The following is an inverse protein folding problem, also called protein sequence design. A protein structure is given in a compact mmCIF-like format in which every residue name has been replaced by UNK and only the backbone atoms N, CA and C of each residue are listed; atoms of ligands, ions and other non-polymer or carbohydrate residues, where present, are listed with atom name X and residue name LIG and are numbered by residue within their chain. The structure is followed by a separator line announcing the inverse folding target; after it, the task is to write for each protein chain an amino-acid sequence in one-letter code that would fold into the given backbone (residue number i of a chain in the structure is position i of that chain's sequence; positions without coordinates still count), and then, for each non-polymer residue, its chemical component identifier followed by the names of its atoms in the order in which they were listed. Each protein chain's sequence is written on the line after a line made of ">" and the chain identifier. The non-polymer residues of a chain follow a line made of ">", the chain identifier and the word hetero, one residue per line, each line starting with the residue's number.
data_IF_393825696516
#
_entry.id   IF_393825696516
#
_cell.length_a   1.000
_cell.length_b   1.000
_cell.length_c   1.000
_cell.angle_alpha   90.00
_cell.angle_beta   90.00
_cell.angle_gamma   90.00
#
_symmetry.space_group_name_H-M   'P 1'
#
loop_
_entity.id
_entity.type
_entity.pdbx_description
1 polymer ?
#
# COMPACT_ATOMS: atom_id res chain seq x y z
N UNK A 1 24.58 -27.03 13.06
CA UNK A 1 23.26 -26.11 12.44
C UNK A 1 22.44 -26.77 13.11
N UNK A 2 21.70 -26.09 13.81
CA UNK A 2 20.11 -26.13 14.24
C UNK A 2 19.27 -26.08 13.19
N UNK A 3 19.24 -27.53 12.52
CA UNK A 3 17.94 -27.20 11.68
C UNK A 3 16.34 -27.61 12.09
N UNK A 4 16.11 -26.88 12.19
CA UNK A 4 14.41 -26.66 12.57
C UNK A 4 13.68 -28.14 11.87
N UNK A 5 13.10 -29.00 12.62
CA UNK A 5 12.53 -30.36 11.76
C UNK A 5 10.87 -29.67 12.11
N UNK A 6 10.45 -29.58 10.64
CA UNK A 6 8.86 -29.45 10.88
C UNK A 6 7.78 -30.93 11.18
N UNK A 7 7.39 -30.35 11.69
CA UNK A 7 6.20 -31.84 11.87
C UNK A 7 5.14 -31.41 11.25
N UNK A 8 4.71 -31.00 11.00
CA UNK A 8 3.70 -30.44 9.70
C UNK A 8 3.37 -31.28 8.43
N UNK A 9 2.21 -32.09 8.66
CA UNK A 9 2.09 -32.99 7.46
C UNK A 9 1.19 -31.79 6.16
N UNK A 10 1.46 -31.41 5.15
CA UNK A 10 0.84 -31.09 4.67
C UNK A 10 -0.07 -31.30 3.76
N UNK A 11 -0.28 -32.90 4.05
CA UNK A 11 -1.05 -33.53 3.15
C UNK A 11 -2.23 -33.62 4.33
N UNK A 12 -2.11 -33.89 5.46
CA UNK A 12 -3.09 -33.91 6.63
C UNK A 12 -4.59 -32.83 5.60
N UNK A 13 -5.78 -33.59 6.66
CA UNK A 13 -7.19 -32.55 5.89
C UNK A 13 -7.03 -31.30 7.22
N UNK A 14 -6.14 -31.50 8.30
CA UNK A 14 -6.06 -30.16 9.07
C UNK A 14 -5.70 -29.07 8.30
N UNK A 15 -4.15 -29.23 7.75
CA UNK A 15 -3.51 -28.55 6.97
C UNK A 15 -3.92 -27.95 5.62
N UNK A 16 -4.99 -29.04 5.02
CA UNK A 16 -6.02 -28.46 3.69
C UNK A 16 -6.89 -27.06 4.56
N UNK A 17 -7.39 -27.45 5.27
CA UNK A 17 -8.67 -26.48 6.00
C UNK A 17 -7.60 -25.34 6.06
N UNK A 18 -6.66 -25.34 6.87
CA UNK A 18 -6.27 -24.06 7.95
C UNK A 18 -5.59 -23.33 6.40
N UNK A 19 -5.36 -23.67 5.42
CA UNK A 19 -5.02 -23.40 3.80
C UNK A 19 -6.12 -22.72 2.97
N UNK A 20 -6.86 -23.43 3.08
CA UNK A 20 -8.02 -22.99 2.25
C UNK A 20 -8.79 -21.50 3.07
N UNK A 21 -8.74 -21.48 4.19
CA UNK A 21 -9.20 -20.46 5.39
C UNK A 21 -8.25 -19.53 4.89
N UNK A 22 -7.23 -19.57 5.36
CA UNK A 22 -6.21 -18.51 4.84
C UNK A 22 -6.65 -18.04 3.56
N UNK A 23 -6.19 -18.75 2.63
CA UNK A 23 -6.29 -18.36 1.14
C UNK A 23 -7.16 -17.71 0.75
N UNK A 24 -8.72 -18.04 1.56
CA UNK A 24 -9.94 -16.61 1.71
C UNK A 24 -9.38 -15.44 1.95
N UNK A 25 -8.65 -15.31 2.94
CA UNK A 25 -8.40 -13.62 4.02
C UNK A 25 -7.57 -13.65 3.42
N UNK A 26 -6.26 -13.97 2.60
CA UNK A 26 -5.10 -13.11 1.80
C UNK A 26 -5.86 -12.94 0.42
N UNK A 27 -7.00 -13.29 -0.36
CA UNK A 27 -7.49 -13.24 -1.40
C UNK A 27 -8.63 -11.73 -0.80
N UNK A 28 -9.45 -11.52 -0.16
CA UNK A 28 -10.43 -10.42 0.35
C UNK A 28 -9.21 -9.03 0.99
N UNK A 29 -8.48 -9.48 1.28
CA UNK A 29 -6.79 -8.39 1.32
C UNK A 29 -6.17 -8.44 0.60
N UNK A 30 -6.05 -8.77 -0.68
CA UNK A 30 -5.38 -8.52 -1.77
C UNK A 30 -6.91 -7.29 -2.51
N UNK A 31 -7.85 -7.90 -3.04
CA UNK A 31 -9.32 -7.55 -3.46
C UNK A 31 -9.23 -6.14 -2.85
N UNK A 32 -8.83 -6.17 -1.90
CA UNK A 32 -9.14 -4.59 -0.47
C UNK A 32 -8.33 -3.39 -0.89
N UNK A 33 -7.12 -4.13 -1.20
CA UNK A 33 -5.94 -3.28 -1.05
C UNK A 33 -5.66 -3.13 -3.24
N UNK A 34 -6.12 -3.87 -3.98
CA UNK A 34 -6.24 -3.28 -5.16
C UNK A 34 -7.39 -2.34 -5.52
N UNK A 35 -8.68 -2.63 -4.78
CA UNK A 35 -9.83 -1.38 -4.41
C UNK A 35 -9.33 0.11 -4.22
N UNK A 36 -8.41 0.25 -2.95
CA UNK A 36 -7.90 1.14 -2.53
C UNK A 36 -6.64 1.59 -3.21
N UNK A 37 -6.16 1.21 -4.45
CA UNK A 37 -4.89 1.35 -5.31
C UNK A 37 -5.76 2.49 -6.76
N UNK A 38 -6.89 2.09 -6.81
CA UNK A 38 -7.65 2.55 -8.20
C UNK A 38 -7.75 4.40 -7.32
N UNK A 39 -7.36 5.10 -5.91
CA UNK A 39 -7.04 6.19 -5.66
C UNK A 39 -8.93 6.80 -6.02
N UNK A 40 -9.07 7.36 -6.39
CA UNK A 40 -10.51 8.49 -6.93
C UNK A 40 -11.17 7.72 -7.54
N UNK A 41 -10.94 6.87 -8.02
CA UNK A 41 -11.67 5.86 -9.33
C UNK A 41 -11.24 6.64 -10.56
N UNK A 42 -11.60 5.72 -11.57
CA UNK A 42 -11.43 5.72 -12.80
C UNK A 42 -11.83 7.35 -13.61
N UNK A 43 -13.10 8.03 -13.40
CA UNK A 43 -13.08 9.41 -13.70
C UNK A 43 -11.94 10.35 -13.60
N UNK A 44 -11.73 10.55 -12.26
CA UNK A 44 -11.24 11.40 -11.36
C UNK A 44 -9.26 11.31 -12.01
N UNK A 45 -8.64 9.88 -12.10
CA UNK A 45 -7.85 9.59 -12.69
C UNK A 45 -7.47 10.21 -14.28
N UNK A 46 -8.76 9.79 -15.12
CA UNK A 46 -8.75 10.13 -16.46
C UNK A 46 -8.59 11.83 -16.20
N UNK A 47 -9.33 12.49 -15.67
CA UNK A 47 -8.90 14.09 -15.30
C UNK A 47 -7.64 14.66 -14.95
N UNK A 48 -6.96 13.67 -14.21
CA UNK A 48 -5.90 13.76 -13.52
C UNK A 48 -4.79 13.39 -14.90
N UNK A 49 -4.86 12.41 -15.54
CA UNK A 49 -3.97 11.74 -17.00
C UNK A 49 -3.82 13.61 -17.94
N UNK A 50 -5.77 13.70 -18.01
CA UNK A 50 -5.81 14.50 -19.49
C UNK A 50 -5.02 16.04 -18.78
N UNK A 51 -4.52 16.49 -17.71
CA UNK A 51 -3.34 17.95 -17.13
C UNK A 51 -1.94 17.46 -17.37
N UNK A 52 -1.86 16.31 -17.94
CA UNK A 52 -0.60 15.86 -18.45
C UNK A 52 0.59 15.11 -17.57
N UNK A 53 -0.29 14.63 -16.34
CA UNK A 53 0.07 14.48 -14.54
C UNK A 53 0.13 13.02 -14.71
N UNK A 54 1.63 12.22 -14.26
CA UNK A 54 1.58 10.93 -13.97
C UNK A 54 0.81 10.41 -12.52
N UNK A 55 -0.24 9.46 -12.65
CA UNK A 55 -0.67 9.51 -11.78
C UNK A 55 0.40 9.17 -10.47
N UNK A 56 -0.13 9.66 -8.90
CA UNK A 56 1.12 9.22 -7.76
C UNK A 56 1.92 7.94 -8.05
N UNK A 57 1.09 6.57 -8.11
CA UNK A 57 1.88 5.37 -8.11
C UNK A 57 2.62 5.21 -9.29
N UNK A 58 2.19 5.60 -10.23
CA UNK A 58 3.30 5.80 -11.16
C UNK A 58 4.43 6.17 -11.46
N UNK A 59 3.95 7.56 -10.17
CA UNK A 59 5.39 8.39 -9.86
C UNK A 59 6.37 7.71 -9.32
N UNK A 60 5.59 6.94 -7.81
CA UNK A 60 6.38 6.37 -6.75
C UNK A 60 7.42 5.32 -7.72
N UNK A 61 6.82 5.17 -8.54
CA UNK A 61 7.17 3.14 -9.86
C UNK A 61 8.38 4.24 -9.96
N UNK A 62 8.14 5.32 -10.96
CA UNK A 62 9.56 5.66 -11.38
C UNK A 62 10.69 6.65 -10.75
N UNK A 63 10.03 7.16 -9.65
CA UNK A 63 11.15 7.14 -8.72
C UNK A 63 12.59 6.48 -7.99
N UNK A 64 11.75 4.83 -7.91
CA UNK A 64 12.50 3.64 -7.31
C UNK A 64 13.44 3.53 -8.25
N UNK A 65 14.36 2.90 -7.77
CA UNK A 65 15.71 1.88 -8.82
C UNK A 65 14.97 1.02 -9.61
N UNK A 66 15.39 0.75 -10.80
CA UNK A 66 14.99 -0.04 -11.64
C UNK A 66 15.21 -1.95 -10.64
N UNK A 67 13.87 -2.53 -10.38
CA UNK A 67 13.82 -3.93 -9.73
C UNK A 67 13.88 -3.82 -8.56
N UNK A 68 13.97 -2.43 -7.96
CA UNK A 68 14.08 -2.72 -6.28
C UNK A 68 12.60 -2.89 -6.04
N UNK A 69 12.33 -3.36 -4.86
CA UNK A 69 11.14 -3.97 -4.10
C UNK A 69 10.67 -2.01 -3.59
N UNK A 70 9.73 -2.00 -3.23
CA UNK A 70 8.32 -1.07 -2.33
C UNK A 70 8.34 -1.88 -1.43
N UNK A 71 8.21 -1.63 -0.20
CA UNK A 71 7.30 -1.81 0.77
C UNK A 71 6.33 -0.49 1.51
N UNK A 72 5.10 -0.87 0.61
CA UNK A 72 3.98 0.23 1.02
C UNK A 72 3.57 0.16 2.06
N UNK A 73 3.21 1.70 2.91
CA UNK A 73 2.81 1.33 4.27
C UNK A 73 1.37 1.86 4.36
N UNK A 74 0.65 1.13 5.34
CA UNK A 74 -0.66 1.39 5.65
C UNK A 74 -1.76 1.26 4.48
N UNK A 75 -1.78 0.35 3.25
CA UNK A 75 -2.32 0.56 2.24
C UNK A 75 -4.14 0.54 2.20
N UNK A 76 -4.65 0.15 3.44
CA UNK A 76 -5.88 0.22 3.73
C UNK A 76 -5.87 1.38 4.57
N UNK A 77 -5.40 2.31 4.88
CA UNK A 77 -5.97 3.40 6.08
C UNK A 77 -7.15 4.09 5.35
N UNK A 78 -7.60 4.76 6.42
CA UNK A 78 -9.04 4.91 6.16
C UNK A 78 -10.32 4.01 5.78
N UNK A 79 -9.90 2.59 5.18
CA UNK A 79 -11.13 1.71 4.77
C UNK A 79 -12.06 1.36 5.29
N UNK A 80 -13.46 1.67 5.02
CA UNK A 80 -14.25 1.78 5.96
C UNK A 80 -14.98 3.00 6.39
N UNK A 81 -14.13 4.63 6.49
CA UNK A 81 -14.36 5.30 7.18
C UNK A 81 -14.27 6.49 6.23
N UNK A 82 -15.42 7.43 6.57
CA UNK A 82 -15.94 8.35 5.32
C UNK A 82 -16.78 8.36 4.41
N UNK A 83 -17.46 7.11 4.52
CA UNK A 83 -17.84 6.88 3.27
C UNK A 83 -17.12 6.42 1.97
N UNK A 84 -16.11 5.56 2.45
CA UNK A 84 -14.86 5.21 1.48
C UNK A 84 -14.28 6.32 0.74
N UNK A 85 -14.96 7.34 0.78
CA UNK A 85 -14.35 8.64 0.25
C UNK A 85 -12.73 9.24 0.22
N UNK A 86 -12.03 7.85 1.04
CA UNK A 86 -10.54 8.13 1.49
C UNK A 86 -9.68 7.21 0.94
N UNK A 87 -9.85 6.63 0.16
CA UNK A 87 -9.00 5.16 -0.02
C UNK A 87 -7.55 5.54 0.12
N UNK A 88 -6.81 4.83 0.87
CA UNK A 88 -5.19 4.79 1.67
C UNK A 88 -5.30 5.92 2.03
N UNK A 89 -6.22 6.39 2.59
CA UNK A 89 -6.27 7.52 3.10
C UNK A 89 -5.43 9.33 2.26
N UNK A 90 -5.91 8.88 0.92
CA UNK A 90 -5.30 9.92 0.22
C UNK A 90 -4.13 10.20 -0.19
N UNK A 91 -3.24 8.72 0.53
CA UNK A 91 -1.84 9.21 0.54
C UNK A 91 -0.88 7.89 0.39
N UNK A 92 0.05 7.51 -0.51
CA UNK A 92 0.65 6.73 -0.65
C UNK A 92 2.14 6.96 0.51
N UNK A 93 2.38 5.69 1.07
CA UNK A 93 3.42 6.08 2.06
C UNK A 93 4.29 4.69 1.56
N UNK A 94 5.61 4.97 1.83
CA UNK A 94 6.47 3.46 1.84
C UNK A 94 8.20 3.61 1.79
N UNK A 95 8.83 2.54 1.85
CA UNK A 95 10.32 2.23 1.92
C UNK A 95 11.03 2.02 0.87
N UNK A 96 11.15 2.60 0.02
CA UNK A 96 12.16 1.74 -1.36
C UNK A 96 13.66 2.38 -1.84
N UNK A 97 14.07 1.78 -2.48
CA UNK A 97 15.52 2.55 -2.82
C UNK A 97 15.52 3.58 -4.18
N UNK A 98 16.07 4.71 -3.88
CA UNK A 98 16.24 6.14 -5.13
C UNK A 98 17.89 6.18 -4.75
N UNK A 99 18.68 6.18 -5.69
CA UNK A 99 20.00 5.98 -6.39
C UNK A 99 20.56 5.24 -5.00
N UNK A 100 20.04 4.31 -4.98
CA UNK A 100 21.13 3.37 -4.32
C UNK A 100 20.80 3.46 -2.60
N UNK A 101 19.88 4.13 -2.37
CA UNK A 101 19.73 4.70 -0.94
C UNK A 101 18.61 3.93 -0.18
N UNK A 102 17.77 3.74 0.55
CA UNK A 102 16.56 3.43 1.40
C UNK A 102 15.55 4.49 1.72
N UNK A 103 14.78 5.06 0.86
CA UNK A 103 14.12 6.12 1.29
C UNK A 103 12.59 5.83 2.21
N UNK A 104 12.24 6.60 2.91
CA UNK A 104 11.06 7.01 2.90
C UNK A 104 10.24 8.36 1.73
N UNK A 105 9.46 7.09 1.01
CA UNK A 105 8.32 7.81 -0.01
C UNK A 105 6.86 8.35 0.71
N UNK A 106 6.83 9.54 0.60
CA UNK A 106 5.31 10.10 0.57
C UNK A 106 4.71 10.94 -0.73
N UNK A 107 3.73 10.18 -1.12
CA UNK A 107 2.84 10.55 -2.16
C UNK A 107 1.71 10.83 -2.22
N UNK A 108 0.95 12.57 -1.91
CA UNK A 108 -0.34 12.30 -2.06
C UNK A 108 -0.91 12.43 -3.42
N UNK A 109 -2.34 11.83 -3.03
CA UNK A 109 -3.38 11.36 -4.49
C UNK A 109 -4.27 12.53 -4.71
N UNK A 110 -3.48 12.94 -5.95
CA UNK A 110 -4.44 14.38 -6.16
C UNK A 110 -6.24 13.82 -6.73
N UNK A 111 -6.55 12.48 -6.79
CA UNK A 111 -7.32 12.15 -7.57
C UNK A 111 -8.53 11.91 -6.08
N UNK A 112 -7.84 11.49 -4.99
CA UNK A 112 -8.37 11.40 -3.99
C UNK A 112 -9.20 12.95 -3.11
N UNK A 113 -10.29 12.98 -3.30
CA UNK A 113 -10.33 14.61 -3.06
C UNK A 113 -9.52 15.63 -2.85
N UNK A 114 -9.29 15.50 -4.64
CA UNK A 114 -8.26 16.56 -4.91
C UNK A 114 -6.44 16.42 -3.54
N UNK A 115 -6.64 15.97 -3.18
CA UNK A 115 -5.62 15.11 -2.29
C UNK A 115 -5.59 16.13 -1.25
N UNK A 116 -6.38 16.41 -0.70
CA UNK A 116 -7.09 16.98 0.61
C UNK A 116 -6.91 16.09 1.87
N UNK A 117 -6.47 16.71 3.11
CA UNK A 117 -5.82 15.97 4.27
C UNK A 117 -7.27 15.98 5.11
N UNK A 118 -7.85 14.12 4.90
CA UNK A 118 -8.54 13.56 6.45
C UNK A 118 -7.38 13.67 6.97
N UNK A 119 -8.35 13.54 8.56
CA UNK A 119 -7.70 13.21 9.48
C UNK A 119 -6.96 12.15 9.81
N UNK A 120 -7.31 10.94 9.30
CA UNK A 120 -6.25 9.79 8.40
C UNK A 120 -5.11 9.97 7.69
N UNK A 121 -5.10 10.99 6.82
CA UNK A 121 -4.29 11.38 5.94
C UNK A 121 -3.30 11.67 7.24
N UNK A 122 -3.17 12.91 7.82
CA UNK A 122 -2.46 13.07 8.89
C UNK A 122 -1.82 12.01 9.17
N UNK A 123 -2.35 11.26 10.11
CA UNK A 123 -1.87 10.46 10.81
C UNK A 123 -1.02 9.69 9.96
N UNK A 124 -1.50 9.27 8.64
CA UNK A 124 -0.73 8.52 8.47
C UNK A 124 0.65 8.84 7.31
N UNK A 125 0.76 10.42 7.22
CA UNK A 125 1.82 11.28 7.18
C UNK A 125 2.63 11.06 8.32
N UNK A 126 2.69 11.31 9.09
CA UNK A 126 2.86 11.63 10.69
C UNK A 126 3.77 10.70 11.18
N UNK A 127 3.12 8.78 10.95
CA UNK A 127 3.52 7.67 10.90
C UNK A 127 4.94 7.55 10.36
N UNK A 128 4.47 8.12 8.65
CA UNK A 128 5.52 7.60 7.69
C UNK A 128 7.12 8.71 8.12
N UNK A 129 6.66 9.47 8.78
CA UNK A 129 7.45 10.32 9.44
C UNK A 129 8.70 10.07 9.97
N UNK A 130 7.78 8.94 11.75
CA UNK A 130 8.08 8.41 12.48
C UNK A 130 8.60 7.35 12.33
N UNK A 131 8.35 6.21 11.12
CA UNK A 131 9.16 5.34 10.66
C UNK A 131 10.85 5.79 10.30
N UNK A 132 10.78 7.39 9.26
CA UNK A 132 11.83 7.88 8.71
C UNK A 132 12.84 7.54 9.92
N UNK A 133 12.47 8.93 10.91
CA UNK A 133 13.03 9.48 12.24
C UNK A 133 13.76 8.02 12.95
N UNK A 134 13.17 6.72 12.84
CA UNK A 134 13.94 5.77 13.94
C UNK A 134 14.75 4.80 13.15
N UNK A 135 14.63 4.70 11.87
CA UNK A 135 15.52 3.91 10.86
C UNK A 135 16.09 4.49 9.90
N UNK A 136 17.51 5.38 10.45
CA UNK A 136 18.63 5.76 9.69
C UNK A 136 19.62 5.41 9.07
#
# INVERSE_FOLDING_TARGET
>A
MNVLQSTLDTSSQDFQENTSRMRKLVGDLREKVLAASQGGGEAARARHLKRGKLLPRDRVDHLLDSGSPFLELSPLAAHGMYGDDAPAASLITGIGRVSGSECMIIANDATVKGGTYFPMTVKKHLRAQEIAQQNR
#
